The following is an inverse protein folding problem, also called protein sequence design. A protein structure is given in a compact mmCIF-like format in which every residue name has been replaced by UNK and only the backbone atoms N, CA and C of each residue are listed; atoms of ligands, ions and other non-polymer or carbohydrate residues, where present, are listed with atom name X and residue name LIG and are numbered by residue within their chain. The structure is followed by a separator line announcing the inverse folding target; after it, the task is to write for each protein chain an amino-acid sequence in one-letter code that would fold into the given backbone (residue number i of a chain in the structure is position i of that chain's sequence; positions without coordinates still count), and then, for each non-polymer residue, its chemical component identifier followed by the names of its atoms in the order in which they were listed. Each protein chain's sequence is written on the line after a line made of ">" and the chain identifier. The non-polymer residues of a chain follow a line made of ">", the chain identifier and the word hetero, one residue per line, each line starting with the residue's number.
data_IF_373288251149
#
_entry.id   IF_373288251149
#
_cell.length_a   1.000
_cell.length_b   1.000
_cell.length_c   1.000
_cell.angle_alpha   90.00
_cell.angle_beta   90.00
_cell.angle_gamma   90.00
#
_symmetry.space_group_name_H-M   'P 1'
#
loop_
_entity.id
_entity.type
_entity.pdbx_description
1 polymer ?
#
# COMPACT_ATOMS: atom_id res chain seq x y z
N UNK A 1 -24.49 6.32 30.59
CA UNK A 1 -25.16 6.32 29.22
C UNK A 1 -24.26 6.70 28.32
N UNK A 2 -23.51 6.53 27.32
CA UNK A 2 -22.11 7.56 27.01
C UNK A 2 -22.90 7.93 25.70
N UNK A 3 -22.24 9.10 25.68
CA UNK A 3 -22.52 10.56 25.18
C UNK A 3 -23.37 10.58 23.61
N UNK A 4 -22.89 9.38 22.92
CA UNK A 4 -23.29 8.72 21.36
C UNK A 4 -24.39 7.76 21.50
N UNK A 5 -25.18 7.56 22.74
CA UNK A 5 -26.01 6.82 22.75
C UNK A 5 -25.82 5.37 21.88
N UNK A 6 -24.11 4.91 21.91
CA UNK A 6 -23.68 3.81 21.48
C UNK A 6 -23.49 2.42 22.69
N UNK A 7 -24.45 1.79 23.35
CA UNK A 7 -24.41 1.37 24.01
C UNK A 7 -22.38 -0.18 23.89
N UNK A 8 -21.61 0.14 24.35
CA UNK A 8 -20.30 -0.86 24.18
C UNK A 8 -20.41 -2.26 24.82
N UNK A 9 -21.02 -1.91 25.53
CA UNK A 9 -21.87 -3.41 25.84
C UNK A 9 -22.48 -4.20 25.05
N UNK A 10 -23.00 -3.95 24.00
CA UNK A 10 -23.40 -4.53 23.23
C UNK A 10 -22.87 -4.68 22.08
N UNK A 11 -22.87 -6.24 21.24
CA UNK A 11 -22.59 -6.43 19.64
C UNK A 11 -22.32 -5.29 18.99
N UNK A 12 -23.57 -4.46 18.40
CA UNK A 12 -23.47 -3.73 17.87
C UNK A 12 -22.81 -2.62 18.35
N UNK A 13 -22.42 -2.21 19.46
CA UNK A 13 -21.96 -1.25 19.70
C UNK A 13 -20.35 -1.40 19.60
N UNK A 14 -19.81 -2.49 20.16
CA UNK A 14 -18.33 -2.38 20.05
C UNK A 14 -17.62 -3.02 19.02
N UNK A 15 -18.49 -4.13 18.17
CA UNK A 15 -17.82 -4.83 16.77
C UNK A 15 -17.74 -3.78 15.59
N UNK A 16 -18.37 -2.98 15.39
CA UNK A 16 -18.00 -1.70 14.51
C UNK A 16 -16.44 -1.18 14.95
N UNK A 17 -16.87 -0.59 16.05
CA UNK A 17 -15.18 0.12 16.27
C UNK A 17 -14.19 -0.85 16.52
N UNK A 18 -14.10 -2.31 16.61
CA UNK A 18 -13.51 -3.44 16.86
C UNK A 18 -12.87 -2.89 14.89
N UNK A 19 -13.68 -3.59 14.33
CA UNK A 19 -13.44 -3.38 12.41
C UNK A 19 -13.04 -1.87 12.64
N UNK A 20 -13.19 -1.16 12.88
CA UNK A 20 -12.47 0.33 12.55
C UNK A 20 -11.60 0.35 12.38
N UNK A 21 -11.32 -0.14 13.68
CA UNK A 21 -9.68 -0.16 14.86
C UNK A 21 -8.65 -1.05 13.79
N UNK A 22 -9.19 -2.19 13.40
CA UNK A 22 -8.40 -3.06 12.81
C UNK A 22 -7.67 -2.36 11.36
N UNK A 23 -9.14 -2.17 10.72
CA UNK A 23 -8.64 -1.29 9.15
C UNK A 23 -7.87 0.08 9.46
N UNK A 24 -7.82 0.71 10.43
CA UNK A 24 -7.11 1.79 10.85
C UNK A 24 -5.95 1.64 11.18
N UNK A 25 -5.52 0.03 12.00
CA UNK A 25 -4.23 0.09 12.06
C UNK A 25 -3.78 -0.54 11.10
N UNK A 26 -4.69 -1.58 9.93
CA UNK A 26 -4.05 -1.94 8.66
C UNK A 26 -3.97 -0.79 7.56
N UNK A 27 -4.31 0.54 7.53
CA UNK A 27 -3.95 1.30 6.61
C UNK A 27 -2.79 2.10 7.34
N UNK A 28 -2.84 2.39 8.68
CA UNK A 28 -1.49 3.10 9.05
C UNK A 28 -0.40 2.21 8.74
N UNK A 29 -0.11 1.21 9.00
CA UNK A 29 0.83 0.39 8.54
C UNK A 29 1.35 0.24 7.34
N UNK A 30 -0.04 0.09 6.31
CA UNK A 30 0.47 0.04 4.80
C UNK A 30 1.14 1.42 4.34
N UNK A 31 0.22 2.53 5.04
CA UNK A 31 1.58 3.93 4.95
C UNK A 31 2.80 4.33 5.34
N UNK A 32 2.74 3.65 6.62
CA UNK A 32 4.45 3.99 6.78
C UNK A 32 5.12 2.54 6.38
N UNK A 33 4.98 1.80 5.70
CA UNK A 33 5.91 -0.01 5.67
C UNK A 33 6.02 0.76 3.76
N UNK A 34 5.12 0.74 3.32
CA UNK A 34 4.78 0.80 1.90
C UNK A 34 5.38 2.38 1.29
N UNK A 35 4.84 3.20 2.38
CA UNK A 35 5.84 4.83 2.33
C UNK A 35 7.23 4.59 2.38
N UNK A 36 7.75 3.88 3.45
CA UNK A 36 8.95 3.87 2.91
C UNK A 36 9.93 3.35 2.09
N UNK A 37 9.06 2.18 0.89
CA UNK A 37 9.54 1.52 -0.01
C UNK A 37 9.54 2.43 -1.04
N UNK A 38 8.14 3.43 -1.49
CA UNK A 38 8.07 4.45 -2.69
C UNK A 38 9.12 5.37 -2.15
N UNK A 39 9.37 6.10 -0.79
CA UNK A 39 10.56 7.06 -0.32
C UNK A 39 11.75 6.13 -0.27
N UNK A 40 12.09 5.34 -0.53
CA UNK A 40 13.63 4.88 -1.37
C UNK A 40 13.23 4.81 -2.74
N UNK A 41 12.03 4.20 -3.04
CA UNK A 41 11.98 4.61 -4.67
C UNK A 41 12.22 6.33 -4.98
N UNK A 42 11.19 7.18 -4.68
CA UNK A 42 12.40 8.61 -4.99
C UNK A 42 13.66 8.81 -5.10
N UNK A 43 13.98 7.94 -3.76
CA UNK A 43 15.42 8.80 -3.48
C UNK A 43 16.46 7.74 -4.44
N UNK A 44 16.16 6.95 -5.17
CA UNK A 44 16.99 6.25 -6.45
C UNK A 44 17.62 6.74 -7.17
N UNK A 45 16.82 7.85 -7.84
CA UNK A 45 17.67 8.75 -8.97
C UNK A 45 18.63 9.56 -8.21
N UNK A 46 18.82 9.88 -7.00
CA UNK A 46 19.49 11.01 -6.36
C UNK A 46 20.88 10.04 -5.96
N UNK A 47 20.92 8.66 -5.82
CA UNK A 47 22.14 7.63 -5.99
C UNK A 47 22.74 7.99 -6.90
N UNK A 48 24.31 8.44 -6.72
CA UNK A 48 24.96 8.68 -7.57
C UNK A 48 26.16 7.28 -8.10
N UNK A 49 25.90 6.13 -7.48
CA UNK A 49 26.82 4.91 -7.52
C UNK A 49 25.56 4.17 -7.77
N UNK A 50 25.91 2.92 -8.84
CA UNK A 50 25.31 1.42 -9.17
C UNK A 50 25.56 0.77 -7.52
N UNK A 51 26.84 0.97 -6.70
CA UNK A 51 26.71 0.31 -5.14
C UNK A 51 25.14 0.86 -4.39
N UNK A 52 25.26 2.28 -4.18
CA UNK A 52 24.08 2.68 -3.87
C UNK A 52 23.20 2.33 -4.17
N UNK A 53 22.44 2.23 -5.31
CA UNK A 53 21.52 1.84 -5.95
C UNK A 53 21.21 0.33 -5.92
N UNK A 54 21.95 -0.46 -5.70
CA UNK A 54 21.56 -2.13 -5.08
C UNK A 54 21.79 -2.01 -3.74
N UNK A 55 22.35 -1.41 -2.35
CA UNK A 55 21.93 -1.52 -1.69
C UNK A 55 20.78 -0.87 -1.19
N UNK A 56 20.37 0.25 -1.61
CA UNK A 56 18.46 0.59 -1.43
C UNK A 56 17.50 0.04 -1.84
N UNK A 57 18.07 -1.08 -3.01
CA UNK A 57 16.95 -1.90 -3.91
C UNK A 57 16.91 -2.78 -2.58
N UNK A 58 18.10 -3.58 -2.03
CA UNK A 58 18.38 -4.65 -1.34
C UNK A 58 17.74 -4.72 0.03
N UNK A 59 17.49 -2.83 0.40
CA UNK A 59 16.50 -3.37 1.72
C UNK A 59 15.15 -3.15 1.35
N UNK A 60 14.76 -2.98 0.31
CA UNK A 60 13.09 -3.20 0.39
C UNK A 60 12.67 -4.32 -0.51
N UNK A 61 13.34 -5.03 -1.13
CA UNK A 61 13.34 -6.08 -2.30
C UNK A 61 12.49 -7.45 -1.48
N UNK A 62 13.15 -7.63 0.01
CA UNK A 62 12.27 -8.85 0.81
C UNK A 62 10.73 -8.66 1.08
N UNK A 63 10.60 -7.36 1.47
CA UNK A 63 9.43 -7.00 2.23
C UNK A 63 8.30 -6.21 1.32
N UNK A 64 8.95 -5.58 0.45
CA UNK A 64 7.13 -4.85 -0.48
C UNK A 64 6.10 -5.22 -0.55
N UNK A 65 6.09 -7.22 -0.83
CA UNK A 65 4.69 -7.69 -1.31
C UNK A 65 4.08 -8.28 0.09
N UNK A 66 4.96 -8.05 0.94
CA UNK A 66 4.33 -8.23 2.17
C UNK A 66 3.39 -6.61 2.54
N UNK A 67 3.91 -5.32 2.26
CA UNK A 67 3.39 -3.97 2.39
C UNK A 67 2.03 -3.92 1.90
N UNK A 68 2.17 -4.47 0.67
CA UNK A 68 0.87 -4.37 -0.01
C UNK A 68 -0.29 -5.19 0.25
N UNK A 69 0.08 -6.23 1.17
CA UNK A 69 -1.04 -7.31 2.17
C UNK A 69 -1.92 -6.51 3.33
N UNK A 70 -1.18 -5.12 3.50
CA UNK A 70 -1.73 -4.28 4.66
C UNK A 70 -2.75 -3.47 4.11
N UNK A 71 -2.85 -3.33 2.88
CA UNK A 71 -3.73 -2.38 2.15
C UNK A 71 -4.88 -3.06 1.27
N UNK A 72 -4.87 -4.54 1.08
CA UNK A 72 -5.60 -5.65 1.14
C UNK A 72 -6.57 -5.82 2.13
N UNK A 73 -5.87 -5.91 3.13
CA UNK A 73 -6.73 -6.04 4.43
C UNK A 73 -7.80 -4.42 4.86
N UNK A 74 -6.69 -3.83 4.76
CA UNK A 74 -7.45 -2.28 4.90
C UNK A 74 -9.23 -2.42 4.11
N UNK A 75 -8.80 -2.46 3.10
CA UNK A 75 -10.09 -2.53 1.98
C UNK A 75 -10.96 -3.72 2.07
N UNK A 76 -10.24 -4.93 1.98
CA UNK A 76 -11.07 -6.11 2.61
C UNK A 76 -12.38 -5.87 3.60
N UNK A 77 -11.57 -5.25 4.98
CA UNK A 77 -12.23 -5.20 6.21
C UNK A 77 -13.54 -3.65 5.56
N UNK A 78 -13.11 -2.62 4.93
CA UNK A 78 -14.19 -2.05 4.63
C UNK A 78 -14.95 -2.22 3.88
N UNK A 79 -15.18 -3.60 2.73
CA UNK A 79 -15.93 -3.78 2.02
C UNK A 79 -16.66 -5.12 2.91
N UNK A 80 -16.46 -5.86 3.93
CA UNK A 80 -16.96 -6.92 4.64
C UNK A 80 -17.57 -6.08 6.01
N UNK A 81 -17.38 -5.09 6.38
CA UNK A 81 -17.35 -4.39 8.03
C UNK A 81 -18.72 -3.32 7.66
N UNK A 82 -18.13 -2.69 6.57
CA UNK A 82 -18.36 -1.49 6.15
C UNK A 82 -18.95 -1.22 4.56
N UNK A 83 -20.01 -1.73 4.35
CA UNK A 83 -20.06 -1.96 2.14
C UNK A 83 -20.91 -0.81 1.83
N UNK A 84 -21.93 -0.35 2.60
CA UNK A 84 -22.17 1.07 2.01
C UNK A 84 -20.91 2.56 2.05
N UNK A 85 -19.78 2.26 3.41
CA UNK A 85 -18.87 3.05 3.07
C UNK A 85 -17.64 2.86 1.83
N UNK A 86 -17.51 1.52 1.58
CA UNK A 86 -17.12 0.67 0.57
C UNK A 86 -17.23 1.62 -0.39
N UNK A 87 -18.68 1.34 -1.22
CA UNK A 87 -19.43 1.78 -2.24
C UNK A 87 -19.10 3.12 -2.40
N UNK A 88 -19.50 3.93 -1.34
CA UNK A 88 -19.39 5.34 -1.40
C UNK A 88 -17.88 5.96 -2.11
N UNK A 89 -16.98 5.12 -1.20
CA UNK A 89 -15.51 5.69 -0.97
C UNK A 89 -14.63 5.49 -2.73
N UNK A 90 -15.15 4.14 -3.15
CA UNK A 90 -14.54 3.45 -4.24
C UNK A 90 -15.40 3.77 -5.23
N UNK A 91 -16.49 4.64 -5.02
CA UNK A 91 -17.42 5.30 -6.06
C UNK A 91 -16.96 6.46 -6.56
N UNK A 92 -16.47 7.25 -4.98
CA UNK A 92 -15.80 8.39 -5.69
C UNK A 92 -14.61 8.70 -5.84
N UNK A 93 -13.79 7.69 -5.23
CA UNK A 93 -12.21 7.51 -5.59
C UNK A 93 -11.80 6.81 -6.96
N UNK A 94 -12.90 6.33 -7.89
CA UNK A 94 -12.52 5.02 -8.71
C UNK A 94 -11.49 5.54 -9.94
N UNK A 95 -11.02 6.75 -10.29
CA UNK A 95 -9.88 6.76 -10.80
C UNK A 95 -8.69 6.86 -10.20
N UNK A 96 -9.17 7.45 -9.04
CA UNK A 96 -7.37 7.01 -8.48
C UNK A 96 -7.35 6.37 -7.84
N UNK A 97 -8.21 5.30 -6.93
CA UNK A 97 -7.65 4.05 -6.97
C UNK A 97 -7.34 3.48 -7.81
N UNK A 98 -8.08 3.16 -9.37
CA UNK A 98 -7.87 2.91 -10.46
C UNK A 98 -6.34 3.15 -10.73
N UNK A 99 -6.08 4.22 -10.76
CA UNK A 99 -4.52 4.29 -11.07
C UNK A 99 -3.12 4.08 -10.47
N UNK A 100 -3.61 4.19 -8.69
CA UNK A 100 -2.95 3.49 -7.85
C UNK A 100 -2.61 1.81 -7.52
N UNK A 101 -3.53 1.28 -7.96
CA UNK A 101 -3.46 -0.18 -8.34
C UNK A 101 -2.72 -0.41 -9.53
N UNK A 102 -2.86 0.65 -10.74
CA UNK A 102 -2.00 0.08 -11.51
C UNK A 102 -0.53 0.55 -11.45
N UNK A 103 -0.36 1.46 -11.00
CA UNK A 103 1.52 2.02 -10.36
C UNK A 103 1.93 0.80 -9.38
N UNK A 104 1.23 0.62 -8.31
CA UNK A 104 1.55 -0.81 -7.25
C UNK A 104 1.96 -1.44 -8.01
N UNK A 105 0.98 -2.23 -8.87
CA UNK A 105 1.74 -3.81 -9.78
C UNK A 105 2.44 -3.30 -10.66
N UNK A 106 2.76 -2.12 -11.34
CA UNK A 106 3.80 -1.55 -12.62
C UNK A 106 5.48 -2.02 -11.65
N UNK A 107 5.06 -1.72 -10.37
CA UNK A 107 6.06 -1.22 -9.63
C UNK A 107 6.75 -2.79 -8.86
N UNK A 108 5.88 -3.65 -9.02
CA UNK A 108 5.91 -4.88 -8.39
C UNK A 108 7.14 -5.79 -9.65
N UNK A 109 6.13 -5.45 -10.91
CA UNK A 109 6.86 -6.30 -12.00
C UNK A 109 8.24 -5.47 -12.11
N UNK A 110 8.55 -3.87 -12.20
CA UNK A 110 9.39 -3.52 -12.11
C UNK A 110 10.59 -4.04 -11.08
N UNK A 111 10.38 -4.11 -10.12
CA UNK A 111 11.82 -4.66 -9.30
C UNK A 111 12.13 -6.09 -9.58
N UNK A 112 10.88 -7.11 -10.35
CA UNK A 112 10.94 -8.59 -10.44
C UNK A 112 11.72 -8.41 -11.95
N UNK A 113 11.67 -7.85 -13.01
CA UNK A 113 11.96 -7.45 -14.25
C UNK A 113 13.77 -6.89 -13.88
N UNK A 114 13.94 -6.00 -13.41
CA UNK A 114 15.16 -5.44 -12.69
C UNK A 114 16.19 -6.52 -12.78
N UNK A 115 15.67 -7.54 -11.74
CA UNK A 115 16.47 -8.82 -11.35
C UNK A 115 16.97 -9.67 -12.34
N UNK A 116 15.88 -9.49 -13.68
CA UNK A 116 16.28 -10.47 -14.78
C UNK A 116 16.33 -10.18 -16.03
N UNK A 117 16.80 -8.82 -16.22
CA UNK A 117 16.67 -7.80 -17.71
C UNK A 117 18.32 -7.69 -17.65
N UNK A 118 18.78 -8.02 -19.04
CA UNK A 118 19.95 -7.88 -19.63
C UNK A 118 19.78 -6.03 -19.45
N UNK A 119 21.18 -6.11 -19.54
CA UNK A 119 21.94 -4.50 -19.29
C UNK A 119 21.38 -3.29 -20.66
N UNK A 120 20.61 -3.77 -21.72
CA UNK A 120 20.44 -3.00 -22.63
C UNK A 120 18.99 -2.51 -22.50
N UNK A 121 17.98 -3.09 -21.22
CA UNK A 121 16.93 -2.89 -21.44
C UNK A 121 16.38 -2.19 -19.63
N UNK A 122 17.95 -1.85 -18.88
CA UNK A 122 17.52 -1.55 -17.68
C UNK A 122 16.84 0.23 -17.78
N UNK A 123 17.35 0.94 -18.08
CA UNK A 123 16.78 2.65 -18.69
C UNK A 123 15.47 2.54 -18.83
N UNK A 124 14.86 1.55 -19.44
CA UNK A 124 13.39 1.97 -19.49
C UNK A 124 12.10 1.17 -17.98
N UNK A 125 12.90 0.20 -17.73
CA UNK A 125 12.37 -0.13 -16.48
C UNK A 125 12.53 0.84 -15.12
N UNK A 126 14.10 1.66 -15.75
CA UNK A 126 14.03 2.37 -14.20
C UNK A 126 13.53 3.47 -14.61
N UNK A 127 12.58 3.97 -15.84
CA UNK A 127 11.57 5.35 -15.74
C UNK A 127 10.20 4.90 -15.39
N UNK A 128 9.71 3.17 -15.34
CA UNK A 128 8.79 2.55 -15.35
C UNK A 128 8.19 2.74 -13.32
N UNK A 129 9.75 2.67 -13.00
CA UNK A 129 9.98 2.63 -11.27
C UNK A 129 9.24 3.79 -10.40
N UNK A 130 9.08 5.01 -11.60
CA UNK A 130 8.88 6.54 -10.87
C UNK A 130 6.98 6.73 -11.16
#
# INVERSE_FOLDING_TARGET
>A
MSEFGVSLLTQAGWLPLAFALVMALSILAYVILDGYDLGVGMLLRKADDIHQKNTMISSISPFWDANETWLVLGIGVLLVAFPLAHGVILGALYLPVALMLIALTLRGVAFDFRVKAKAHHQPLWDHVFY
#
